data_IF_849433814757
#
_entry.id   IF_849433814757
#
_cell.length_a   1.000
_cell.length_b   1.000
_cell.length_c   1.000
_cell.angle_alpha   90.00
_cell.angle_beta   90.00
_cell.angle_gamma   90.00
#
_symmetry.space_group_name_H-M   'P 1'
#
loop_
_entity.id
_entity.type
_entity.pdbx_description
1 polymer ?
#
# COMPACT_ATOMS: atom_id res chain seq x y z
N UNK A 1 -4.82 -6.70 11.34
CA UNK A 1 -5.35 -4.97 11.72
C UNK A 1 -4.11 -4.50 12.68
N UNK A 2 -4.14 -3.02 12.46
CA UNK A 2 -3.71 -2.27 13.41
C UNK A 2 -4.33 -2.21 15.26
N UNK A 3 -4.02 -2.31 16.09
CA UNK A 3 -4.40 -2.43 17.30
C UNK A 3 -4.96 -0.97 17.56
N UNK A 4 -5.88 -1.06 18.57
CA UNK A 4 -6.32 0.54 19.04
C UNK A 4 -5.14 1.66 19.38
N UNK A 5 -4.25 1.06 20.37
CA UNK A 5 -2.88 1.41 20.53
C UNK A 5 -2.26 1.98 19.63
N UNK A 6 -2.13 1.33 18.54
CA UNK A 6 -0.96 1.68 17.26
C UNK A 6 -2.03 2.98 16.92
N UNK A 7 -2.88 3.13 16.32
CA UNK A 7 -3.72 4.00 15.67
C UNK A 7 -3.77 5.29 16.99
N UNK A 8 -4.15 5.02 18.24
CA UNK A 8 -3.86 6.24 19.53
C UNK A 8 -2.55 6.95 19.00
N UNK A 9 -1.79 5.99 18.78
CA UNK A 9 -0.39 7.12 18.69
C UNK A 9 -0.37 8.17 17.95
N UNK A 10 -1.14 7.88 16.76
CA UNK A 10 -1.57 8.86 15.37
C UNK A 10 -2.15 10.24 16.14
N UNK A 11 -2.76 10.52 17.49
CA UNK A 11 -3.51 11.86 18.57
C UNK A 11 -2.20 12.58 18.58
N UNK A 12 -1.17 12.25 18.68
CA UNK A 12 0.06 12.98 18.72
C UNK A 12 0.33 13.80 17.55
N UNK A 13 0.09 14.98 17.72
CA UNK A 13 0.41 16.52 16.65
C UNK A 13 1.44 16.65 16.53
N UNK A 14 2.88 15.75 17.01
CA UNK A 14 3.98 16.09 16.54
C UNK A 14 4.16 14.77 15.61
N UNK A 15 3.14 13.93 15.21
CA UNK A 15 3.03 13.09 13.96
C UNK A 15 2.27 13.68 12.79
N UNK A 16 3.71 14.11 11.74
CA UNK A 16 2.78 15.03 10.74
C UNK A 16 2.46 13.76 9.88
N UNK A 17 2.70 13.05 9.13
CA UNK A 17 2.23 11.81 8.06
C UNK A 17 2.24 10.39 8.92
N UNK A 18 1.22 9.61 8.09
CA UNK A 18 1.57 8.60 8.33
C UNK A 18 1.62 7.57 6.62
N UNK A 19 2.04 6.39 6.90
CA UNK A 19 2.12 5.47 5.66
C UNK A 19 1.30 4.49 5.44
N UNK A 20 0.12 3.98 4.96
CA UNK A 20 -0.27 3.18 5.35
C UNK A 20 -1.03 1.96 3.32
N UNK A 21 -0.44 0.91 3.65
CA UNK A 21 -0.28 -0.15 2.74
C UNK A 21 -1.65 -0.78 3.36
N UNK A 22 -2.61 -0.60 2.03
CA UNK A 22 -4.18 -1.08 2.12
C UNK A 22 -4.82 -1.69 1.39
N UNK A 23 -5.11 -3.29 0.97
CA UNK A 23 -4.44 -3.69 2.09
C UNK A 23 -3.22 -4.47 2.16
N UNK A 24 -2.84 -5.03 3.14
CA UNK A 24 -1.68 -4.61 3.78
C UNK A 24 -0.45 -5.98 3.28
N UNK A 25 0.91 -5.29 3.08
CA UNK A 25 1.66 -6.56 2.47
C UNK A 25 2.91 -6.70 4.14
N UNK A 26 3.02 -7.94 4.41
CA UNK A 26 2.80 -8.86 3.63
C UNK A 26 1.55 -9.47 4.12
N UNK A 27 0.49 -9.13 5.23
CA UNK A 27 -0.22 -9.56 5.93
C UNK A 27 -1.46 -10.03 5.18
N UNK A 28 -1.88 -9.32 3.76
CA UNK A 28 -3.06 -9.38 2.58
C UNK A 28 -4.34 -8.89 2.75
N UNK A 29 -4.43 -8.56 4.64
CA UNK A 29 -5.75 -8.06 4.90
C UNK A 29 -5.98 -6.35 4.78
N UNK A 30 -7.28 -6.07 4.35
CA UNK A 30 -7.83 -4.53 4.11
C UNK A 30 -8.15 -4.33 5.52
N UNK A 31 -7.70 -2.80 5.68
CA UNK A 31 -8.17 -1.86 7.06
C UNK A 31 -9.97 -2.29 7.29
N UNK A 32 -10.24 -2.98 8.53
CA UNK A 32 -11.62 -3.24 8.73
C UNK A 32 -12.52 -1.41 9.13
N UNK A 33 -13.66 -1.51 9.38
CA UNK A 33 -14.83 -0.60 9.27
C UNK A 33 -13.80 0.24 10.80
N UNK A 34 -13.74 -0.47 11.77
CA UNK A 34 -13.16 -0.33 13.03
C UNK A 34 -11.78 0.69 12.60
N UNK A 35 -11.00 0.53 12.05
CA UNK A 35 -9.59 1.10 11.97
C UNK A 35 -9.89 2.15 11.15
N UNK A 36 -10.50 2.09 10.14
CA UNK A 36 -10.89 3.02 9.35
C UNK A 36 -11.89 4.32 10.20
N UNK A 37 -13.14 4.03 11.15
CA UNK A 37 -13.53 4.74 12.07
C UNK A 37 -12.70 5.69 13.25
N UNK A 38 -11.67 4.80 13.43
CA UNK A 38 -10.57 4.85 14.45
C UNK A 38 -9.68 6.00 13.75
N UNK A 39 -9.16 5.83 12.23
CA UNK A 39 -8.53 6.96 11.76
C UNK A 39 -9.40 8.16 11.37
N UNK A 40 -10.48 8.12 10.89
CA UNK A 40 -11.31 9.01 10.91
C UNK A 40 -12.06 9.60 12.06
N UNK A 41 -11.82 9.20 13.01
CA UNK A 41 -11.75 10.00 14.40
C UNK A 41 -10.69 10.94 14.69
N UNK A 42 -9.55 10.59 14.79
CA UNK A 42 -8.17 11.17 14.95
C UNK A 42 -8.14 12.08 13.81
N UNK A 43 -8.60 11.92 12.58
CA UNK A 43 -8.05 13.47 11.43
C UNK A 43 -9.57 14.32 11.70
N UNK A 44 -10.81 13.79 12.57
CA UNK A 44 -11.82 15.30 12.43
C UNK A 44 -11.82 15.81 14.22
N UNK A 45 -11.02 14.70 15.31
CA UNK A 45 -10.91 15.30 16.46
C UNK A 45 -9.60 15.77 16.46
N UNK A 46 -8.73 14.93 17.13
CA UNK A 46 -6.80 14.92 17.38
C UNK A 46 -6.00 15.49 16.46
N UNK A 47 -6.24 14.97 15.65
CA UNK A 47 -4.61 15.78 14.21
C UNK A 47 -5.43 15.83 13.43
N UNK A 48 -6.39 16.99 12.98
CA UNK A 48 -6.40 17.43 11.76
C UNK A 48 -5.72 17.71 10.80
N UNK A 49 -4.71 18.00 10.96
CA UNK A 49 -3.72 18.13 10.49
C UNK A 49 -2.42 16.87 9.74
N UNK A 50 -2.79 15.72 10.11
CA UNK A 50 -2.41 14.17 9.42
C UNK A 50 -2.48 14.09 8.24
N UNK A 51 -1.80 14.00 7.59
CA UNK A 51 -1.32 13.57 6.28
C UNK A 51 -1.43 11.94 6.06
N UNK A 52 -1.72 11.51 5.60
CA UNK A 52 -2.13 10.00 5.13
C UNK A 52 -2.13 9.63 4.10
N UNK A 53 -1.24 8.64 3.41
CA UNK A 53 -0.33 8.25 2.51
C UNK A 53 -1.14 6.72 2.57
N UNK A 54 -1.77 6.21 1.59
CA UNK A 54 -2.28 5.18 1.26
C UNK A 54 -1.75 4.32 -0.31
N UNK A 55 -1.63 3.08 0.15
CA UNK A 55 -1.06 2.25 -1.32
C UNK A 55 -2.17 1.36 -1.48
N UNK A 56 -2.80 1.55 -2.31
CA UNK A 56 -4.12 0.59 -2.48
C UNK A 56 -3.94 -0.72 -3.56
N UNK A 57 -2.56 -0.58 -3.78
CA UNK A 57 -2.45 -1.53 -4.91
C UNK A 57 -2.70 -3.27 -4.74
N UNK A 58 -3.39 -3.31 -3.85
CA UNK A 58 -3.94 -4.96 -3.22
C UNK A 58 -5.03 -4.75 -3.52
N UNK A 59 -5.97 -3.46 -3.27
CA UNK A 59 -7.62 -3.25 -2.85
C UNK A 59 -8.44 -4.48 -3.82
N UNK A 60 -7.96 -4.19 -5.28
CA UNK A 60 -8.73 -4.80 -6.29
C UNK A 60 -8.97 -6.77 -6.37
N UNK A 61 -7.88 -7.08 -5.38
CA UNK A 61 -7.82 -8.36 -5.21
C UNK A 61 -9.04 -8.40 -3.64
N UNK A 62 -9.59 -7.12 -3.01
CA UNK A 62 -10.22 -7.50 -1.50
C UNK A 62 -11.62 -7.46 -1.92
N UNK A 63 -12.61 -7.75 -1.62
CA UNK A 63 -14.02 -7.96 -1.98
C UNK A 63 -14.41 -7.09 -1.17
N UNK A 64 -15.11 -5.76 -1.28
CA UNK A 64 -15.71 -4.44 -0.74
C UNK A 64 -14.44 -3.80 -0.19
N UNK A 65 -13.51 -3.15 -0.68
CA UNK A 65 -12.60 -2.81 -0.59
C UNK A 65 -13.14 -1.37 -0.86
N UNK A 66 -12.39 -0.84 0.33
CA UNK A 66 -12.59 0.85 0.38
C UNK A 66 -11.77 1.59 0.84
N UNK A 67 -10.94 2.26 -0.19
CA UNK A 67 -9.92 3.07 0.03
C UNK A 67 -10.03 4.36 0.88
N UNK A 68 -8.81 4.50 2.00
CA UNK A 68 -8.82 5.73 2.81
C UNK A 68 -9.70 6.76 2.42
N UNK A 69 -9.22 7.20 0.75
CA UNK A 69 -9.75 8.43 0.08
C UNK A 69 -10.71 8.40 0.24
N UNK A 70 -12.00 7.21 0.09
CA UNK A 70 -13.15 7.73 0.09
C UNK A 70 -14.01 7.79 1.67
N UNK A 71 -12.95 7.56 3.05
CA UNK A 71 -13.95 8.06 4.06
C UNK A 71 -12.72 9.29 4.64
N UNK A 72 -11.87 9.42 4.22
CA UNK A 72 -11.07 10.94 4.80
C UNK A 72 -10.36 11.07 3.41
N UNK A 73 -11.14 12.37 2.55
CA UNK A 73 -10.39 12.61 1.10
C UNK A 73 -9.43 14.11 1.16
N UNK A 74 -9.82 14.58 2.01
CA UNK A 74 -9.18 15.95 2.95
C UNK A 74 -7.65 15.42 3.12
N UNK A 75 -7.24 14.77 4.19
CA UNK A 75 -5.69 14.07 4.64
C UNK A 75 -5.41 12.89 4.01
N UNK A 76 -5.82 12.21 2.43
CA UNK A 76 -5.59 10.76 2.27
C UNK A 76 -5.05 11.33 0.76
N UNK A 77 -3.15 11.15 0.47
CA UNK A 77 -2.77 10.83 -0.49
C UNK A 77 -3.47 9.32 -1.25
N UNK A 78 -3.71 9.05 -2.18
CA UNK A 78 -4.03 7.57 -2.79
C UNK A 78 -2.81 7.75 -3.59
N UNK A 79 -2.01 5.99 -3.68
CA UNK A 79 -1.30 5.78 -4.60
C UNK A 79 -1.66 4.38 -4.72
N UNK A 80 -1.87 4.25 -6.45
CA UNK A 80 -2.41 2.57 -7.25
C UNK A 80 -0.89 2.70 -8.17
N UNK A 81 -0.61 1.24 -8.25
CA UNK A 81 0.53 0.67 -9.23
C UNK A 81 -0.25 -0.26 -10.06
N UNK A 82 -0.03 -0.25 -11.36
CA UNK A 82 -0.46 -1.26 -12.09
C UNK A 82 -0.24 -2.58 -12.09
N UNK A 83 1.37 -2.45 -11.13
CA UNK A 83 2.34 -3.75 -11.38
C UNK A 83 1.37 -5.33 -10.88
N UNK A 84 0.64 -5.26 -10.15
CA UNK A 84 -0.09 -6.48 -9.73
C UNK A 84 -1.42 -6.66 -10.05
N UNK A 85 -2.14 -5.95 -10.38
CA UNK A 85 -3.73 -6.11 -10.87
C UNK A 85 -3.55 -6.66 -12.43
N UNK A 86 -2.68 -6.07 -13.55
CA UNK A 86 -2.32 -6.41 -14.75
C UNK A 86 -1.21 -7.00 -14.65
N UNK A 87 -0.47 -7.37 -13.90
CA UNK A 87 0.68 -8.18 -13.64
C UNK A 87 2.18 -7.85 -14.45
N UNK A 88 2.16 -6.29 -14.56
CA UNK A 88 3.36 -5.63 -15.09
C UNK A 88 4.22 -4.78 -14.43
N UNK A 89 4.72 -5.91 -13.10
CA UNK A 89 5.61 -4.90 -12.55
C UNK A 89 6.69 -4.47 -12.93
N UNK A 90 7.49 -4.73 -14.23
CA UNK A 90 8.69 -4.13 -14.86
C UNK A 90 8.38 -3.23 -15.22
N UNK A 91 7.17 -2.61 -15.61
CA UNK A 91 6.81 -1.72 -16.53
C UNK A 91 6.50 -0.18 -15.78
N UNK A 92 7.00 -0.12 -14.52
CA UNK A 92 7.07 1.01 -13.61
C UNK A 92 5.81 1.67 -13.83
N UNK A 93 4.37 1.11 -13.46
CA UNK A 93 3.44 1.80 -13.82
C UNK A 93 2.21 2.05 -12.59
N UNK A 94 2.04 3.78 -12.52
CA UNK A 94 1.25 3.96 -10.87
C UNK A 94 0.64 5.13 -11.07
N UNK A 95 -0.19 5.88 -10.33
CA UNK A 95 -0.53 6.48 -10.34
C UNK A 95 -1.11 7.29 -8.86
N UNK A 96 -1.17 8.31 -8.83
CA UNK A 96 -1.34 9.34 -7.36
C UNK A 96 -2.65 10.02 -7.83
N UNK A 97 -3.22 10.17 -6.55
CA UNK A 97 -4.81 10.88 -6.14
C UNK A 97 -4.29 11.43 -5.15
N UNK A 98 -5.06 12.88 -5.22
CA UNK A 98 -5.25 13.64 -4.22
C UNK A 98 -6.77 14.58 -4.36
N UNK A 99 -7.58 14.67 -3.37
CA UNK A 99 -8.48 15.57 -3.65
C UNK A 99 -7.86 16.80 -3.77
N UNK A 100 -9.15 17.97 -4.75
CA UNK A 100 -8.97 19.22 -5.16
C UNK A 100 -8.62 19.90 -3.52
N UNK A 101 -9.54 19.60 -2.78
CA UNK A 101 -9.39 20.37 -1.38
C UNK A 101 -8.43 19.31 -0.31
N UNK A 102 -7.63 19.69 -0.15
CA UNK A 102 -6.54 18.78 0.74
C UNK A 102 -5.51 19.43 1.95
N UNK A 103 -5.50 18.55 2.78
CA UNK A 103 -4.58 19.20 4.03
C UNK A 103 -2.77 19.17 3.70
N UNK A 104 -2.31 19.35 1.76
CA UNK A 104 -1.20 19.25 1.81
C UNK A 104 -1.16 20.94 1.33
N UNK A 105 -2.00 21.28 0.43
CA UNK A 105 -2.47 22.61 0.10
C UNK A 105 -2.67 23.66 1.13
N UNK A 106 -3.68 22.96 2.16
CA UNK A 106 -3.96 23.85 3.55
C UNK A 106 -2.70 23.96 4.32
N UNK A 107 -1.68 23.15 4.67
CA UNK A 107 -0.30 23.40 5.39
C UNK A 107 0.64 23.66 4.62
N UNK A 108 0.66 23.73 3.07
CA UNK A 108 1.70 24.79 2.48
C UNK A 108 1.33 26.07 2.50
N UNK A 109 0.13 26.58 2.59
CA UNK A 109 -0.35 27.74 2.52
C UNK A 109 0.03 28.21 3.98
N UNK A 110 -0.13 27.29 4.88
CA UNK A 110 0.37 27.95 6.19
C UNK A 110 1.99 28.34 7.20
N UNK A 111 2.82 27.86 5.72
CA UNK A 111 4.13 27.86 5.88
C UNK A 111 4.77 29.35 6.22
N UNK A 112 5.96 29.45 7.40
CA UNK A 112 5.89 30.30 7.69
C UNK A 112 6.79 31.11 6.29
N UNK A 113 6.92 32.65 6.16
CA UNK A 113 7.62 33.56 5.10
C UNK A 113 9.08 32.87 4.60
N UNK A 114 10.17 32.50 5.52
CA UNK A 114 10.90 31.89 4.97
C UNK A 114 10.85 30.56 4.28
N UNK A 115 9.99 29.96 5.03
CA UNK A 115 10.09 27.98 4.10
C UNK A 115 8.99 28.87 2.69
N UNK A 116 8.06 29.53 2.56
CA UNK A 116 7.85 29.89 1.60
C UNK A 116 8.84 30.36 0.23
N UNK A 117 9.45 30.95 0.58
CA UNK A 117 10.87 31.74 0.03
C UNK A 117 11.63 30.55 -0.38
N UNK A 118 11.87 29.43 0.26
CA UNK A 118 12.77 28.31 -0.49
C UNK A 118 11.60 27.47 -1.06
N UNK A 119 10.50 27.39 -1.31
CA UNK A 119 9.30 27.01 -2.17
C UNK A 119 9.46 27.70 -3.21
N UNK A 120 9.84 29.30 -3.58
CA UNK A 120 9.30 30.18 -4.33
C UNK A 120 10.63 29.77 -5.77
N UNK A 121 11.87 29.23 -4.41
CA UNK A 121 13.30 29.40 -5.16
C UNK A 121 13.13 28.01 -6.16
N UNK A 122 12.66 27.22 -5.30
CA UNK A 122 12.72 25.94 -5.67
C UNK A 122 11.89 25.56 -7.26
N UNK A 123 10.96 26.59 -7.34
CA UNK A 123 9.75 26.60 -8.95
C UNK A 123 9.75 27.61 -9.53
N UNK A 124 10.66 28.50 -9.17
CA UNK A 124 10.32 29.89 -10.01
C UNK A 124 10.92 29.57 -11.99
N UNK A 125 12.06 28.67 -11.27
CA UNK A 125 12.52 28.62 -12.94
C UNK A 125 10.89 27.49 -14.25
N UNK A 126 10.20 27.27 -13.69
CA UNK A 126 8.96 26.06 -14.17
C UNK A 126 8.00 27.27 -13.82
N UNK A 127 7.59 28.26 -13.24
CA UNK A 127 6.51 29.30 -13.42
C UNK A 127 6.80 30.46 -12.74
N UNK A 128 6.01 31.94 -13.55
CA UNK A 128 5.66 32.95 -13.04
C UNK A 128 5.32 33.15 -11.75
N UNK A 129 4.20 31.99 -10.93
CA UNK A 129 3.68 32.18 -9.68
C UNK A 129 3.98 30.91 -9.24
N UNK A 130 5.21 30.55 -8.83
CA UNK A 130 5.60 29.66 -7.49
C UNK A 130 4.84 29.00 -6.51
N UNK A 131 4.52 30.34 -5.78
CA UNK A 131 3.63 29.84 -4.51
C UNK A 131 2.11 29.73 -4.68
N UNK A 132 1.58 29.46 -5.98
CA UNK A 132 0.33 29.12 -6.36
C UNK A 132 0.28 28.03 -7.16
N UNK A 133 1.39 27.17 -7.35
CA UNK A 133 1.53 25.54 -7.45
C UNK A 133 1.02 24.46 -6.53
N UNK A 134 -0.48 24.02 -6.91
CA UNK A 134 -0.98 22.98 -5.66
C UNK A 134 0.03 21.92 -5.50
N UNK A 135 -0.18 20.78 -4.47
CA UNK A 135 0.87 20.01 -4.07
C UNK A 135 1.15 18.85 -5.14
N UNK A 136 -0.11 18.29 -5.72
CA UNK A 136 -0.13 17.54 -6.72
C UNK A 136 0.80 17.68 -7.71
N UNK A 137 1.08 19.21 -8.18
CA UNK A 137 1.76 19.35 -9.30
C UNK A 137 3.07 19.92 -8.92
N UNK A 138 3.04 20.04 -8.01
CA UNK A 138 5.01 20.06 -7.11
C UNK A 138 5.40 18.56 -7.13
N UNK A 139 4.37 17.38 -6.68
CA UNK A 139 4.99 16.65 -6.87
C UNK A 139 5.43 15.88 -8.38
N UNK A 140 4.30 16.55 -8.83
CA UNK A 140 5.35 16.23 -10.36
C UNK A 140 6.23 17.07 -10.68
N UNK A 141 6.21 18.59 -10.57
CA UNK A 141 7.86 18.89 -10.81
C UNK A 141 8.83 18.37 -10.75
N UNK A 142 8.77 17.64 -9.01
CA UNK A 142 9.89 17.06 -8.31
C UNK A 142 10.02 16.16 -9.03
N UNK A 143 9.09 15.48 -9.34
CA UNK A 143 9.56 14.12 -10.35
C UNK A 143 10.50 14.40 -11.83
N UNK A 144 10.13 15.48 -12.24
CA UNK A 144 10.52 15.72 -13.40
C UNK A 144 12.46 16.01 -13.29
N UNK A 145 12.22 16.89 -12.18
CA UNK A 145 13.59 17.46 -11.33
C UNK A 145 14.41 16.76 -11.03
N UNK A 146 14.08 15.43 -10.68
CA UNK A 146 14.92 14.01 -10.32
C UNK A 146 15.61 13.17 -11.30
N UNK A 147 16.70 14.20 -11.96
CA UNK A 147 16.96 13.17 -13.20
C UNK A 147 17.71 11.68 -13.07
N UNK A 148 17.76 11.28 -11.84
CA UNK A 148 17.96 9.78 -11.36
C UNK A 148 17.71 8.79 -12.49
N UNK A 149 16.95 8.78 -13.35
CA UNK A 149 16.31 8.02 -14.25
C UNK A 149 16.55 8.50 -16.13
N UNK A 150 16.66 9.47 -16.15
CA UNK A 150 17.34 10.50 -17.54
C UNK A 150 15.94 10.35 -18.22
N UNK A 151 14.76 10.61 -17.37
CA UNK A 151 12.85 10.86 -17.79
C UNK A 151 12.44 11.79 -17.39
N UNK A 152 11.82 12.70 -17.80
CA UNK A 152 11.33 13.34 -16.75
C UNK A 152 9.39 13.32 -17.00
N UNK A 153 8.87 12.42 -15.76
CA UNK A 153 8.28 11.32 -15.75
C UNK A 153 7.42 10.00 -16.99
N UNK A 154 6.64 9.23 -16.81
CA UNK A 154 6.36 8.19 -18.03
C UNK A 154 6.75 8.61 -19.50
N UNK A 155 7.20 7.83 -20.32
CA UNK A 155 7.17 8.24 -21.63
C UNK A 155 5.54 7.91 -22.34
N UNK A 156 5.72 8.35 -23.43
CA UNK A 156 3.94 8.19 -24.22
C UNK A 156 4.04 6.63 -24.20
N UNK A 157 4.31 6.17 -24.87
CA UNK A 157 4.54 4.35 -24.70
C UNK A 157 3.61 3.85 -23.39
N UNK A 158 4.27 4.34 -22.14
CA UNK A 158 4.02 4.01 -21.17
C UNK A 158 2.88 4.41 -20.53
N UNK A 159 2.28 6.04 -21.05
CA UNK A 159 1.10 6.50 -20.47
C UNK A 159 0.10 6.08 -21.85
N UNK A 160 0.18 5.58 -22.72
CA UNK A 160 -0.35 4.92 -23.68
C UNK A 160 -1.10 3.37 -23.13
N UNK A 161 0.17 3.07 -22.74
CA UNK A 161 -0.75 1.15 -22.06
C UNK A 161 -1.24 1.52 -20.78
N UNK A 162 -0.73 2.44 -19.98
CA UNK A 162 -2.12 2.80 -18.53
C UNK A 162 -3.69 3.23 -18.94
N UNK A 163 -3.43 4.03 -20.06
CA UNK A 163 -4.41 4.22 -20.80
C UNK A 163 -5.81 3.21 -21.32
N UNK A 164 -4.86 1.95 -22.01
CA UNK A 164 -5.43 1.21 -22.29
C UNK A 164 -6.09 0.41 -21.32
N UNK A 165 -4.98 0.09 -19.98
CA UNK A 165 -5.42 -0.69 -18.83
C UNK A 165 -6.57 -0.11 -18.39
N UNK A 166 -6.35 1.06 -18.18
CA UNK A 166 -7.75 1.87 -17.31
C UNK A 166 -8.54 1.52 -18.82
N UNK A 167 -8.96 1.80 -19.93
CA UNK A 167 -10.55 1.51 -20.79
C UNK A 167 -10.26 0.09 -20.08
N UNK A 168 -9.80 -0.98 -20.37
CA UNK A 168 -9.89 -2.53 -20.41
C UNK A 168 -10.86 -2.20 -19.23
N UNK A 169 -10.37 -1.83 -18.02
CA UNK A 169 -10.81 -1.88 -16.88
C UNK A 169 -12.18 -1.63 -16.59
N UNK A 170 -12.59 -0.59 -17.55
CA UNK A 170 -14.01 0.27 -17.64
C UNK A 170 -14.38 -0.89 -17.86
N UNK A 171 -14.22 -1.21 -19.34
CA UNK A 171 -14.99 -2.37 -20.31
C UNK A 171 -15.43 -3.27 -19.80
N UNK A 172 -14.49 -3.65 -18.59
CA UNK A 172 -14.90 -5.16 -18.07
C UNK A 172 -16.33 -4.93 -17.22
N UNK A 173 -17.26 -4.73 -17.21
CA UNK A 173 -18.27 -4.09 -16.72
C UNK A 173 -19.18 -6.03 -15.90
N UNK A 174 -18.84 -6.86 -16.13
CA UNK A 174 -19.24 -7.91 -15.25
C UNK A 174 -17.97 -8.15 -14.69
N UNK A 175 -16.50 -8.01 -15.13
CA UNK A 175 -15.41 -7.93 -13.73
C UNK A 175 -14.84 -9.59 -14.40
N UNK A 176 -15.34 -9.94 -15.32
CA UNK A 176 -14.74 -11.28 -15.52
C UNK A 176 -12.84 -11.46 -14.97
N UNK A 177 -12.46 -10.48 -15.58
CA UNK A 177 -10.44 -9.83 -15.10
C UNK A 177 -10.27 -10.28 -13.57
N UNK A 178 -11.31 -9.09 -13.50
CA UNK A 178 -11.05 -8.97 -11.65
C UNK A 178 -11.59 -10.32 -11.23
N UNK A 179 -12.67 -10.97 -11.18
CA UNK A 179 -12.95 -12.27 -10.64
C UNK A 179 -12.17 -13.90 -11.20
N UNK A 180 -11.37 -14.14 -12.23
CA UNK A 180 -10.20 -14.48 -12.80
C UNK A 180 -9.35 -14.37 -11.83
N UNK A 181 -8.43 -13.24 -11.94
CA UNK A 181 -7.39 -12.74 -11.07
C UNK A 181 -7.14 -13.43 -9.32
N UNK A 182 -8.59 -12.97 -8.53
CA UNK A 182 -8.88 -13.03 -7.66
C UNK A 182 -8.76 -14.77 -7.34
N UNK A 183 -9.88 -15.45 -7.97
CA UNK A 183 -9.86 -17.05 -8.20
C UNK A 183 -8.53 -17.42 -8.45
N UNK A 184 -7.79 -16.89 -9.20
CA UNK A 184 -5.89 -17.92 -8.99
C UNK A 184 -5.87 -17.60 -8.04
N UNK A 185 -5.66 -16.46 -7.19
CA UNK A 185 -4.42 -16.08 -5.69
C UNK A 185 -5.51 -16.71 -4.75
N UNK A 186 -6.94 -17.04 -4.71
CA UNK A 186 -7.39 -18.29 -3.45
C UNK A 186 -6.78 -19.36 -4.01
N UNK A 187 -6.87 -19.80 -4.83
CA UNK A 187 -6.79 -21.75 -5.51
C UNK A 187 -5.30 -21.64 -5.03
N UNK A 188 -4.49 -20.89 -5.63
CA UNK A 188 -3.02 -20.79 -4.72
C UNK A 188 -2.87 -20.85 -3.30
N UNK A 189 -3.97 -19.97 -2.73
CA UNK A 189 -3.87 -20.35 -1.22
C UNK A 189 -4.21 -21.25 -0.75
N UNK A 190 -5.28 -21.77 -1.16
CA UNK A 190 -5.96 -23.41 -0.92
C UNK A 190 -4.95 -24.33 -1.10
N UNK A 191 -4.07 -24.81 -2.02
CA UNK A 191 -3.38 -25.48 -2.57
C UNK A 191 -2.07 -25.45 -1.21
N UNK A 192 -1.43 -24.53 -0.85
CA UNK A 192 -0.44 -24.31 0.11
C UNK A 192 -1.24 -25.08 1.21
N UNK A 193 -2.40 -24.58 1.82
CA UNK A 193 -2.81 -24.97 2.83
C UNK A 193 -3.22 -26.21 2.89
N UNK A 194 -3.49 -26.86 1.54
CA UNK A 194 -3.90 -28.39 1.56
C UNK A 194 -2.80 -29.21 1.88
N UNK A 195 -1.50 -28.52 1.48
CA UNK A 195 -0.10 -29.31 2.14
C UNK A 195 0.12 -29.32 3.23
N UNK A 196 -0.09 -27.90 3.83
CA UNK A 196 0.13 -27.54 5.32
C UNK A 196 -0.91 -28.19 5.85
N UNK A 197 -1.05 -29.70 6.00
CA UNK A 197 -2.50 -30.25 7.05
C UNK A 197 -2.04 -30.08 8.08
N UNK A 198 -3.51 -29.81 8.52
CA UNK A 198 -3.65 -29.53 10.24
C UNK A 198 -3.58 -28.40 10.49
N UNK A 199 -3.07 -27.21 9.80
CA UNK A 199 -2.75 -25.93 9.71
C UNK A 199 -3.80 -24.89 9.59
N UNK A 200 -3.70 -24.36 10.78
CA UNK A 200 -5.14 -23.32 11.24
C UNK A 200 -5.81 -22.31 10.24
N UNK A 201 -6.53 -22.38 9.09
CA UNK A 201 -6.85 -21.64 8.17
C UNK A 201 -8.21 -20.71 8.56
N UNK A 202 -7.58 -19.32 8.71
CA UNK A 202 -8.89 -18.66 9.20
C UNK A 202 -9.03 -17.95 7.93
N UNK A 203 -10.70 -18.10 7.47
CA UNK A 203 -10.97 -17.09 6.39
C UNK A 203 -11.19 -15.73 6.96
N UNK A 204 -11.26 -14.81 6.43
CA UNK A 204 -11.11 -13.36 6.18
C UNK A 204 -11.69 -12.86 5.04
N UNK A 205 -12.99 -11.94 4.76
CA UNK A 205 -13.54 -11.56 4.08
C UNK A 205 -12.51 -10.27 3.46
N UNK A 206 -11.46 -10.05 4.39
CA UNK A 206 -10.75 -8.50 3.80
C UNK A 206 -9.16 -8.97 3.62
N UNK A 207 -9.29 -10.64 3.46
CA UNK A 207 -7.84 -11.26 2.68
C UNK A 207 -7.79 -11.08 1.50
N UNK A 208 -7.03 -10.89 0.79
CA UNK A 208 -6.42 -10.86 -0.88
C UNK A 208 -6.29 -12.09 -1.37
N UNK A 209 -5.78 -12.95 -0.24
CA UNK A 209 -5.21 -14.14 -0.54
C UNK A 209 -3.88 -14.06 -1.73
N UNK A 210 -3.20 -12.63 -1.73
CA UNK A 210 -2.24 -12.11 -2.80
C UNK A 210 -0.80 -12.76 -2.15
N UNK A 211 -0.66 -12.35 -0.54
CA UNK A 211 0.01 -13.07 0.04
C UNK A 211 -0.47 -13.70 1.22
N UNK A 212 0.35 -14.73 2.05
CA UNK A 212 0.36 -15.57 2.75
C UNK A 212 1.48 -15.97 3.80
N UNK A 213 0.94 -15.51 5.16
CA UNK A 213 1.36 -15.61 6.30
C UNK A 213 1.31 -17.20 7.22
N UNK A 214 2.83 -17.65 7.21
CA UNK A 214 2.26 -18.84 7.70
C UNK A 214 3.81 -19.09 9.37
N UNK A 215 3.07 -19.55 10.39
CA UNK A 215 4.19 -19.66 11.39
C UNK A 215 4.44 -21.00 11.47
N UNK A 216 5.85 -21.02 11.11
CA UNK A 216 6.58 -22.25 11.27
C UNK A 216 6.91 -22.55 11.94
N UNK A 217 6.73 -22.35 13.67
CA UNK A 217 6.80 -22.96 14.94
C UNK A 217 5.33 -23.89 14.80
N UNK A 218 4.57 -22.90 14.23
CA UNK A 218 2.98 -23.83 15.03
C UNK A 218 2.98 -25.07 14.49
N UNK A 219 3.51 -24.83 12.51
CA UNK A 219 3.51 -25.73 11.76
C UNK A 219 4.44 -26.92 12.02
N UNK A 220 5.78 -26.76 12.62
CA UNK A 220 6.46 -27.86 12.74
C UNK A 220 5.56 -28.44 14.28
N UNK A 221 5.58 -27.67 15.10
CA UNK A 221 4.85 -28.16 16.07
C UNK A 221 3.47 -29.31 16.07
N UNK A 222 2.70 -28.69 15.34
CA UNK A 222 2.05 -30.21 14.28
C UNK A 222 2.06 -31.25 13.81
N UNK A 223 3.21 -30.74 13.05
CA UNK A 223 3.71 -32.15 12.15
C UNK A 223 4.69 -33.05 13.02
N UNK A 224 6.03 -32.41 13.46
CA UNK A 224 6.92 -33.40 13.65
C UNK A 224 7.05 -33.33 15.56
N UNK A 225 5.90 -32.54 16.15
CA UNK A 225 5.70 -32.47 17.97
C UNK A 225 6.57 -30.79 18.83
N UNK A 226 6.29 -30.94 19.74
CA UNK A 226 6.79 -30.20 20.65
C UNK A 226 8.33 -30.06 20.55
N UNK A 227 8.97 -30.78 20.64
CA UNK A 227 10.34 -31.12 21.22
C UNK A 227 11.08 -30.54 19.96
N UNK A 228 10.96 -30.61 18.39
CA UNK A 228 11.19 -29.91 17.46
C UNK A 228 10.88 -29.15 17.13
N UNK A 229 9.91 -28.18 17.12
CA UNK A 229 9.18 -26.68 17.65
C UNK A 229 10.47 -26.09 18.54
N UNK A 230 10.56 -26.54 19.84
CA UNK A 230 11.44 -25.84 20.77
C UNK A 230 12.90 -25.95 19.79
N UNK A 231 13.50 -27.30 19.17
CA UNK A 231 14.80 -27.16 18.79
C UNK A 231 14.79 -26.22 17.42
N UNK A 232 14.12 -26.09 17.21
CA UNK A 232 14.25 -24.34 15.40
C UNK A 232 13.49 -22.94 16.32
N UNK A 233 13.39 -22.96 17.92
CA UNK A 233 13.11 -21.94 18.20
C UNK A 233 14.21 -21.50 18.97
N UNK A 234 15.36 -22.51 19.29
CA UNK A 234 16.32 -22.37 20.28
C UNK A 234 17.81 -22.45 19.58
N UNK A 235 17.71 -23.41 18.73
CA UNK A 235 19.09 -24.30 17.94
C UNK A 235 19.31 -23.43 16.38
N UNK A 236 18.19 -22.70 15.82
CA UNK A 236 18.35 -22.47 14.72
C UNK A 236 17.60 -21.10 14.50
N UNK A 237 18.57 -19.79 14.20
CA UNK A 237 17.83 -18.55 13.78
C UNK A 237 16.99 -18.96 12.35
N UNK A 238 16.02 -18.01 12.56
CA UNK A 238 14.61 -17.88 11.15
C UNK A 238 15.32 -17.44 9.74
N UNK A 239 16.23 -16.64 10.00
CA UNK A 239 17.18 -16.52 8.88
C UNK A 239 18.48 -17.92 8.06
N UNK A 240 18.48 -18.55 8.98
CA UNK A 240 19.88 -19.67 8.42
C UNK A 240 18.62 -20.74 8.00
N UNK A 241 17.37 -20.76 8.29
CA UNK A 241 16.65 -21.82 8.28
C UNK A 241 15.53 -21.43 6.76
N UNK A 242 15.93 -20.16 6.38
CA UNK A 242 14.73 -19.75 4.97
C UNK A 242 16.30 -19.60 4.48
N UNK A 243 17.12 -19.20 4.40
CA UNK A 243 18.56 -19.93 3.27
C UNK A 243 18.82 -21.13 2.90
N UNK A 244 18.43 -22.00 4.02
CA UNK A 244 18.84 -23.34 3.65
C UNK A 244 17.61 -24.01 3.39
N UNK A 245 16.29 -23.39 2.95
CA UNK A 245 15.49 -23.60 2.25
C UNK A 245 15.60 -23.12 0.68
N UNK A 246 15.95 -21.35 0.36
CA UNK A 246 16.60 -20.98 -0.66
C UNK A 246 17.50 -21.84 -1.57
N UNK A 247 18.64 -22.24 -0.85
CA UNK A 247 19.61 -22.70 -1.52
C UNK A 247 19.42 -24.63 -1.67
N UNK A 248 18.67 -25.36 -0.93
CA UNK A 248 18.49 -26.36 -1.28
C UNK A 248 17.22 -26.55 -1.97
N UNK A 249 16.03 -25.85 -2.22
CA UNK A 249 14.93 -26.09 -3.06
C UNK A 249 14.38 -25.50 -3.48
N UNK A 250 15.34 -23.99 -3.68
CA UNK A 250 14.75 -22.78 -4.37
C UNK A 250 13.95 -21.97 -4.00
N UNK A 251 13.35 -21.74 -3.09
CA UNK A 251 12.36 -21.39 -2.24
C UNK A 251 12.53 -20.14 -2.10
N UNK A 252 12.34 -18.57 -2.05
CA UNK A 252 12.73 -17.66 -1.86
C UNK A 252 11.41 -16.87 -1.55
#
# INVERSE_FOLDING_TARGET
QYSEDDLNKLKDKSIKAVFIVNPNNPASIALNDDCRNTLKNIVTKYNPNLMIITDDVYGTFCDGFKSLMVTMPYNTLGVYSYSKYFGVTGWRLGVIALAKENVYNDLMAKLPAEEKQILHHRYEALTTTPHAIPFIDRIVADSRQVALNHTAGLSTPQQVQMAIFSVFAILDEENRYKEQTKAICRRREQLVYNELKGYPYLENQLNTAYYNKYDLLVWAKLKYGASFATYLENERSVLEFLFDLSHRYGIV
#
